data_IF_432145353611
#
_entry.id   IF_432145353611
#
_cell.length_a   1.000
_cell.length_b   1.000
_cell.length_c   1.000
_cell.angle_alpha   90.00
_cell.angle_beta   90.00
_cell.angle_gamma   90.00
#
_symmetry.space_group_name_H-M   'P 1'
#
loop_
_entity.id
_entity.type
_entity.pdbx_description
1 polymer ?
#
# COMPACT_ATOMS: atom_id res chain seq x y z
N UNK A 1 -8.28 -7.55 -3.01
CA UNK A 1 -7.91 -6.38 -2.03
C UNK A 1 -9.20 -5.17 -2.45
N UNK A 2 -9.90 -5.98 -1.50
CA UNK A 2 -11.46 -5.17 -1.39
C UNK A 2 -10.95 -3.98 -0.81
N UNK A 3 -11.65 -2.81 -2.05
CA UNK A 3 -11.34 -1.31 -1.67
C UNK A 3 -12.19 -0.53 -1.78
N UNK A 4 -12.76 0.43 -0.96
CA UNK A 4 -13.82 1.12 -1.26
C UNK A 4 -13.21 2.75 -1.04
N UNK A 5 -13.53 3.63 -1.53
CA UNK A 5 -13.48 4.93 -1.79
C UNK A 5 -14.24 5.98 -1.44
N UNK A 6 -14.37 6.89 -0.31
CA UNK A 6 -15.26 7.94 -0.20
C UNK A 6 -13.93 9.43 -0.58
N UNK A 7 -14.93 10.40 -0.75
CA UNK A 7 -14.96 11.80 -0.51
C UNK A 7 -15.07 12.26 0.80
N UNK A 8 -14.32 12.86 0.96
CA UNK A 8 -14.54 13.54 2.66
C UNK A 8 -15.24 15.18 2.38
N UNK A 9 -16.05 15.70 3.24
CA UNK A 9 -16.87 16.77 3.06
C UNK A 9 -16.71 17.91 4.24
N UNK A 10 -15.59 17.49 5.00
CA UNK A 10 -15.54 17.99 6.38
C UNK A 10 -16.11 17.87 7.65
N UNK A 11 -17.43 17.00 7.52
CA UNK A 11 -18.45 16.87 8.51
C UNK A 11 -19.17 15.81 8.97
N UNK A 12 -18.69 14.82 8.03
CA UNK A 12 -19.01 13.10 7.92
C UNK A 12 -18.17 12.61 8.59
N UNK A 13 -17.83 11.57 9.72
CA UNK A 13 -17.59 10.74 10.68
C UNK A 13 -17.57 9.30 10.23
N UNK A 14 -18.61 9.42 9.57
CA UNK A 14 -18.74 7.51 9.71
C UNK A 14 -19.04 7.32 8.04
N UNK A 15 -18.19 6.05 7.96
CA UNK A 15 -17.89 5.61 6.57
C UNK A 15 -18.28 4.12 6.53
N UNK A 16 -19.22 3.70 5.94
CA UNK A 16 -19.85 1.85 5.90
C UNK A 16 -18.57 1.60 4.98
N UNK A 17 -18.38 0.07 4.94
CA UNK A 17 -17.82 -0.95 4.19
C UNK A 17 -18.27 -1.97 4.02
N UNK A 18 -18.20 -3.23 3.09
CA UNK A 18 -18.87 -4.34 3.02
C UNK A 18 -18.01 -5.15 2.32
N UNK A 19 -17.03 -5.55 3.29
CA UNK A 19 -16.23 -6.91 3.30
C UNK A 19 -15.78 -7.33 4.40
N UNK A 20 -15.54 -9.10 4.48
CA UNK A 20 -15.45 -9.67 5.46
C UNK A 20 -13.98 -9.44 6.25
N UNK A 21 -13.38 -8.98 7.28
CA UNK A 21 -12.34 -9.13 8.09
C UNK A 21 -12.33 -9.98 9.35
N UNK A 22 -11.21 -10.34 10.02
CA UNK A 22 -11.31 -11.40 11.57
C UNK A 22 -11.05 -10.58 12.67
N UNK A 23 -10.03 -9.44 12.22
CA UNK A 23 -9.96 -8.25 13.36
C UNK A 23 -9.85 -7.02 13.39
N UNK A 24 -10.39 -6.28 13.85
CA UNK A 24 -10.59 -4.63 13.56
C UNK A 24 -8.78 -4.39 12.87
N UNK A 25 -7.85 -4.70 13.29
CA UNK A 25 -6.39 -4.48 12.93
C UNK A 25 -6.15 -5.04 11.30
N UNK A 26 -7.70 -5.63 10.75
CA UNK A 26 -7.08 -6.14 9.49
C UNK A 26 -7.40 -4.50 8.00
N UNK A 27 -8.63 -3.89 9.01
CA UNK A 27 -8.80 -2.93 7.97
C UNK A 27 -8.57 -1.76 8.54
N UNK A 28 -8.14 -1.17 7.29
CA UNK A 28 -7.38 0.14 7.11
C UNK A 28 -7.56 0.91 5.97
N UNK A 29 -7.32 2.39 6.93
CA UNK A 29 -7.73 3.38 5.96
C UNK A 29 -6.32 4.40 5.42
N UNK A 30 -6.82 4.73 4.59
CA UNK A 30 -5.58 5.66 3.37
C UNK A 30 -6.12 7.49 3.69
N UNK A 31 -5.70 8.32 3.82
CA UNK A 31 -6.45 9.38 3.45
C UNK A 31 -5.11 9.91 2.51
N UNK A 32 -5.91 10.71 1.07
CA UNK A 32 -4.86 11.19 -0.18
C UNK A 32 -3.67 10.24 -0.29
N UNK A 33 -3.70 9.02 -0.17
CA UNK A 33 -2.41 8.07 -0.29
C UNK A 33 -1.88 7.58 0.89
N UNK A 34 -1.88 8.49 2.25
CA UNK A 34 -1.31 8.45 3.50
C UNK A 34 -2.00 7.44 3.98
N UNK A 35 -1.40 5.93 4.90
CA UNK A 35 -1.64 5.28 5.46
C UNK A 35 -2.18 5.94 6.88
N UNK A 36 -3.18 5.56 7.19
CA UNK A 36 -3.57 5.82 8.83
C UNK A 36 -3.20 5.49 9.72
N UNK A 37 -2.47 4.79 10.76
CA UNK A 37 -2.29 4.62 11.56
C UNK A 37 -3.51 4.41 13.11
N UNK A 38 -4.20 2.90 12.76
CA UNK A 38 -5.19 2.81 13.75
C UNK A 38 -4.88 2.92 15.73
N UNK A 39 -3.27 2.74 15.48
CA UNK A 39 -3.04 3.27 17.22
C UNK A 39 -2.46 4.61 17.66
N UNK A 40 -2.78 5.26 16.17
CA UNK A 40 -2.77 6.73 15.88
C UNK A 40 -3.70 7.42 17.09
N UNK A 41 -5.44 6.66 17.02
CA UNK A 41 -6.58 6.45 17.40
C UNK A 41 -7.66 7.76 16.49
N UNK A 42 -6.76 8.32 15.53
CA UNK A 42 -7.14 9.16 14.08
C UNK A 42 -8.60 7.97 13.79
N UNK A 43 -9.20 6.65 13.62
CA UNK A 43 -10.51 6.35 13.83
C UNK A 43 -10.52 5.09 14.32
N UNK A 44 -11.78 4.72 14.62
CA UNK A 44 -12.03 3.12 14.97
C UNK A 44 -12.74 2.17 13.96
N UNK A 45 -12.71 1.05 14.25
CA UNK A 45 -13.17 0.12 13.03
C UNK A 45 -14.80 -0.31 13.80
N UNK A 46 -16.00 -0.12 13.66
CA UNK A 46 -17.03 -1.02 14.50
C UNK A 46 -17.33 -1.99 13.43
N UNK A 47 -17.86 -3.09 14.03
CA UNK A 47 -17.98 -4.29 13.20
C UNK A 47 -19.79 -4.49 13.16
N UNK A 48 -20.03 -4.45 11.94
CA UNK A 48 -21.42 -5.54 11.87
C UNK A 48 -21.55 -7.30 13.01
N UNK A 49 -22.33 -7.08 13.21
CA UNK A 49 -23.02 -8.34 13.87
C UNK A 49 -22.17 -9.59 13.35
N UNK A 50 -22.05 -10.18 12.21
CA UNK A 50 -21.59 -10.85 11.19
C UNK A 50 -19.94 -10.81 10.33
N UNK A 51 -19.71 -9.96 11.09
CA UNK A 51 -18.00 -9.17 10.48
C UNK A 51 -17.94 -9.65 8.90
N UNK A 52 -19.04 -9.11 8.15
CA UNK A 52 -19.35 -9.05 6.82
C UNK A 52 -18.81 -7.70 6.13
N UNK A 53 -19.13 -6.65 7.69
CA UNK A 53 -18.60 -5.26 7.05
C UNK A 53 -18.42 -4.51 8.08
N UNK A 54 -18.56 -3.45 7.87
CA UNK A 54 -18.77 -2.38 9.27
C UNK A 54 -18.55 -0.99 8.73
N UNK A 55 -18.42 0.09 10.27
CA UNK A 55 -18.28 1.42 9.92
C UNK A 55 -16.65 1.96 11.01
N UNK A 56 -16.19 2.40 9.50
CA UNK A 56 -14.92 3.55 10.04
C UNK A 56 -15.39 4.93 10.80
N UNK A 57 -14.88 5.04 12.01
CA UNK A 57 -15.73 6.26 12.95
C UNK A 57 -14.72 7.40 13.04
N UNK A 58 -14.24 8.07 12.59
CA UNK A 58 -13.12 9.10 12.40
C UNK A 58 -13.26 9.68 13.92
N UNK A 59 -12.37 10.34 14.71
CA UNK A 59 -11.97 11.01 15.55
C UNK A 59 -12.84 12.78 15.16
N UNK A 60 -12.27 12.92 13.96
CA UNK A 60 -12.13 14.21 13.62
C UNK A 60 -12.27 13.88 11.82
N UNK A 61 -13.34 14.47 11.68
CA UNK A 61 -13.93 14.51 10.26
C UNK A 61 -13.10 14.98 9.12
N UNK A 62 -12.80 14.06 8.45
CA UNK A 62 -11.59 14.33 6.99
C UNK A 62 -12.18 15.19 6.51
N UNK A 63 -10.79 16.63 6.27
CA UNK A 63 -10.95 17.34 5.34
C UNK A 63 -11.77 17.29 3.56
N UNK A 64 -12.33 18.65 3.69
CA UNK A 64 -13.24 18.38 2.38
C UNK A 64 -12.50 18.04 1.27
N UNK A 65 -13.10 17.67 0.47
CA UNK A 65 -11.90 16.77 -1.28
C UNK A 65 -10.86 15.78 -1.02
N UNK A 66 -10.72 15.36 0.50
CA UNK A 66 -9.75 14.48 0.58
C UNK A 66 -10.62 13.01 -0.02
N UNK A 67 -9.80 11.93 -0.48
CA UNK A 67 -9.56 11.29 -0.89
C UNK A 67 -9.74 9.99 0.29
N UNK A 68 -10.93 9.05 0.61
CA UNK A 68 -10.84 8.07 1.67
C UNK A 68 -10.88 6.70 1.01
N UNK A 69 -9.79 6.16 1.65
CA UNK A 69 -9.78 4.44 0.81
C UNK A 69 -9.77 3.70 2.43
N UNK A 70 -11.00 2.93 2.19
CA UNK A 70 -10.70 1.73 3.15
C UNK A 70 -10.53 0.28 2.81
N UNK A 71 -9.66 -0.12 3.55
CA UNK A 71 -9.53 -1.19 2.98
C UNK A 71 -9.10 -2.43 3.75
N UNK A 72 -9.12 -4.22 3.49
CA UNK A 72 -8.69 -5.36 3.73
C UNK A 72 -7.01 -5.46 3.57
N UNK A 73 -6.33 -5.83 4.46
CA UNK A 73 -5.01 -6.45 4.22
C UNK A 73 -4.92 -7.11 5.77
N UNK A 74 -4.81 -8.73 5.09
CA UNK A 74 -4.19 -9.48 5.83
C UNK A 74 -3.19 -10.05 5.67
N UNK A 75 -2.23 -10.54 6.85
CA UNK A 75 -0.97 -11.52 6.66
C UNK A 75 -1.33 -12.93 5.84
N UNK A 76 -0.64 -13.27 4.83
CA UNK A 76 -1.01 -14.49 4.78
C UNK A 76 -0.45 -15.35 5.63
N UNK A 77 -0.89 -16.56 6.63
CA UNK A 77 -0.29 -16.91 7.73
C UNK A 77 -1.90 -17.80 7.81
N UNK A 78 -1.66 -18.38 8.50
CA UNK A 78 -2.69 -19.53 8.97
C UNK A 78 -2.87 -19.43 10.46
N UNK A 79 -3.85 -19.21 11.14
CA UNK A 79 -4.07 -18.25 12.11
C UNK A 79 -4.66 -19.78 13.46
N UNK A 80 -4.50 -20.91 12.73
CA UNK A 80 -4.96 -21.81 13.42
C UNK A 80 -3.71 -23.15 13.67
N UNK A 81 -3.68 -23.64 15.01
CA UNK A 81 -2.24 -24.25 15.44
C UNK A 81 -2.70 -26.15 15.23
N UNK A 82 -2.84 -26.35 13.92
CA UNK A 82 -3.41 -28.02 13.97
C UNK A 82 -2.12 -28.98 14.50
N UNK A 83 -2.75 -30.00 15.68
CA UNK A 83 -1.75 -30.38 16.14
C UNK A 83 -1.64 -32.41 14.94
N UNK A 84 -0.28 -32.53 14.97
CA UNK A 84 -0.15 -33.70 13.85
C UNK A 84 -1.46 -35.48 14.44
N UNK A 85 -0.94 -35.28 15.79
CA UNK A 85 -1.84 -36.24 16.24
C UNK A 85 -3.25 -36.18 17.03
N UNK A 86 -3.78 -35.18 16.69
CA UNK A 86 -4.92 -34.43 17.16
C UNK A 86 -5.97 -34.55 15.78
N UNK A 87 -7.18 -35.40 16.59
CA UNK A 87 -8.59 -35.09 15.53
C UNK A 87 -8.33 -33.55 15.00
N UNK A 88 -8.52 -33.42 13.67
CA UNK A 88 -8.93 -32.08 13.13
C UNK A 88 -10.08 -31.39 13.11
N UNK A 89 -10.68 -30.31 14.12
CA UNK A 89 -11.87 -29.53 14.07
C UNK A 89 -12.23 -29.17 12.94
N UNK A 90 -13.24 -30.10 12.27
CA UNK A 90 -14.07 -28.78 11.09
C UNK A 90 -14.23 -27.89 10.92
N UNK A 91 -14.68 -27.13 11.80
CA UNK A 91 -14.94 -25.82 12.24
C UNK A 91 -13.68 -25.18 11.73
N UNK A 92 -12.56 -25.62 12.85
CA UNK A 92 -11.32 -24.74 12.39
C UNK A 92 -10.80 -24.61 11.56
N UNK A 93 -11.17 -26.17 10.44
CA UNK A 93 -10.56 -26.16 9.25
C UNK A 93 -11.10 -24.99 8.35
N UNK A 94 -12.44 -24.97 7.95
CA UNK A 94 -13.14 -23.69 7.59
C UNK A 94 -13.02 -22.48 7.66
N UNK A 95 -12.33 -22.08 9.55
CA UNK A 95 -12.03 -21.15 9.19
C UNK A 95 -10.74 -20.89 8.67
N UNK A 96 -9.61 -21.74 8.65
CA UNK A 96 -8.75 -21.44 8.49
C UNK A 96 -8.39 -20.84 6.67
N UNK A 97 -9.39 -21.85 6.31
CA UNK A 97 -9.73 -21.97 4.90
C UNK A 97 -10.23 -20.64 4.38
N UNK A 98 -11.21 -20.24 5.11
CA UNK A 98 -11.94 -18.69 4.58
C UNK A 98 -10.85 -17.79 5.13
N UNK A 99 -10.05 -17.58 6.16
CA UNK A 99 -8.82 -16.96 6.55
C UNK A 99 -7.82 -17.00 4.99
N UNK A 100 -7.42 -17.57 4.85
CA UNK A 100 -6.13 -17.88 4.05
C UNK A 100 -7.37 -17.47 2.40
N UNK A 101 -8.18 -17.78 2.12
CA UNK A 101 -8.42 -17.59 0.43
C UNK A 101 -8.89 -15.91 1.01
N UNK A 102 -9.31 -14.94 1.77
CA UNK A 102 -9.42 -13.67 2.09
C UNK A 102 -7.97 -13.38 2.10
N UNK A 103 -6.55 -13.70 3.02
CA UNK A 103 -5.57 -13.38 2.20
C UNK A 103 -4.90 -13.85 0.71
N UNK A 104 -5.62 -14.37 -0.03
CA UNK A 104 -4.62 -14.59 -1.12
C UNK A 104 -5.86 -13.46 -2.17
N UNK A 105 -6.58 -13.39 -1.83
CA UNK A 105 -7.39 -12.36 -2.26
C UNK A 105 -6.89 -10.85 -2.24
N UNK A 106 -6.88 -10.60 -1.35
CA UNK A 106 -6.12 -9.31 -0.85
C UNK A 106 -4.30 -9.19 -1.81
N UNK A 107 -3.51 -10.67 -1.34
CA UNK A 107 -2.68 -10.47 -2.61
C UNK A 107 -3.06 -10.32 -3.96
N UNK A 108 -3.41 -11.05 -4.66
CA UNK A 108 -3.62 -11.22 -6.03
C UNK A 108 -4.24 -9.25 -6.16
N UNK A 109 -4.89 -8.39 -5.60
CA UNK A 109 -4.81 -7.51 -5.83
C UNK A 109 -3.49 -6.29 -5.62
N UNK A 110 -2.59 -6.92 -4.51
CA UNK A 110 -0.90 -6.09 -4.98
C UNK A 110 -0.46 -6.75 -6.00
N UNK A 111 -0.85 -7.84 -7.33
CA UNK A 111 -0.51 -7.78 -8.17
C UNK A 111 -0.38 -6.20 -9.39
N UNK A 112 1.21 -6.27 -8.83
CA UNK A 112 1.89 -5.30 -10.15
C UNK A 112 1.09 -5.07 -11.32
N UNK A 113 0.85 -3.79 -12.03
CA UNK A 113 0.26 -3.66 -13.17
C UNK A 113 1.65 -3.79 -14.08
N UNK A 114 2.33 -5.01 -14.25
CA UNK A 114 3.67 -5.05 -14.84
C UNK A 114 3.48 -4.31 -16.24
N UNK A 115 2.44 -4.19 -16.58
CA UNK A 115 2.29 -3.33 -17.97
C UNK A 115 2.09 -1.76 -17.48
N UNK A 116 1.31 -1.41 -16.20
CA UNK A 116 1.17 0.38 -16.08
C UNK A 116 2.87 0.51 -15.48
N UNK A 117 3.63 -0.16 -14.70
CA UNK A 117 5.36 -0.12 -14.61
C UNK A 117 6.12 -0.40 -15.75
N UNK A 118 6.04 -1.09 -16.89
CA UNK A 118 6.63 -0.78 -17.92
C UNK A 118 6.62 0.01 -18.40
N UNK A 119 5.32 0.86 -19.22
CA UNK A 119 5.22 1.82 -19.70
C UNK A 119 5.61 3.15 -19.08
N UNK A 120 5.38 3.62 -17.73
CA UNK A 120 6.02 4.54 -16.76
C UNK A 120 7.72 4.27 -17.02
N UNK A 121 8.21 3.18 -16.65
CA UNK A 121 9.62 3.35 -16.76
C UNK A 121 9.79 3.70 -18.19
N UNK A 122 9.53 2.86 -19.30
CA UNK A 122 9.42 3.41 -20.73
C UNK A 122 9.61 4.98 -21.20
N UNK A 123 8.44 5.51 -20.49
CA UNK A 123 8.08 7.27 -20.74
C UNK A 123 8.99 8.06 -19.79
N UNK A 124 9.38 7.19 -18.78
CA UNK A 124 10.77 8.25 -18.02
C UNK A 124 11.42 8.31 -19.01
N UNK A 125 12.36 6.59 -19.17
CA UNK A 125 13.55 6.56 -20.11
C UNK A 125 13.48 7.35 -21.30
N UNK A 126 12.23 7.37 -22.29
CA UNK A 126 12.55 8.52 -23.30
C UNK A 126 12.38 9.50 -23.41
N UNK A 127 12.44 10.32 -22.22
CA UNK A 127 12.35 11.75 -21.95
C UNK A 127 13.32 11.91 -21.60
N UNK A 128 14.46 10.84 -20.44
CA UNK A 128 15.87 11.11 -20.25
C UNK A 128 16.54 11.11 -21.56
N UNK A 129 16.25 10.14 -22.43
CA UNK A 129 17.33 10.18 -23.58
C UNK A 129 17.13 11.54 -24.61
N UNK A 130 15.62 11.94 -24.52
CA UNK A 130 15.23 13.17 -25.59
C UNK A 130 16.30 14.19 -24.89
N UNK A 131 16.31 14.53 -22.94
CA UNK A 131 17.13 15.46 -22.61
C UNK A 131 18.30 15.13 -22.68
N UNK A 132 19.01 14.01 -22.38
CA UNK A 132 20.37 13.76 -22.30
C UNK A 132 20.98 14.48 -24.33
N UNK A 133 19.78 13.99 -25.23
CA UNK A 133 20.40 14.45 -26.56
C UNK A 133 20.31 16.05 -26.86
N UNK A 134 19.50 16.52 -26.17
CA UNK A 134 19.26 18.19 -26.23
C UNK A 134 20.33 18.53 -25.20
N UNK A 135 20.73 17.92 -24.47
CA UNK A 135 22.07 18.60 -23.58
C UNK A 135 23.28 18.45 -24.66
N UNK A 136 23.63 17.23 -25.10
CA UNK A 136 24.48 16.64 -26.00
C UNK A 136 24.55 18.07 -27.15
N UNK A 137 23.36 18.48 -27.63
CA UNK A 137 23.61 19.28 -28.93
C UNK A 137 23.74 20.71 -28.22
N UNK A 138 23.09 21.32 -26.98
CA UNK A 138 23.19 22.54 -26.47
C UNK A 138 24.43 22.49 -25.46
N UNK A 139 25.43 21.66 -24.90
CA UNK A 139 26.66 21.70 -24.94
C UNK A 139 27.28 22.51 -25.72
N UNK A 140 27.20 22.55 -27.09
CA UNK A 140 27.40 23.02 -28.33
C UNK A 140 27.16 24.48 -28.22
N UNK A 141 26.34 25.55 -27.68
CA UNK A 141 25.05 26.53 -28.30
C UNK A 141 24.63 27.10 -27.15
N UNK A 142 25.22 26.30 -25.65
CA UNK A 142 24.44 27.52 -24.19
C UNK A 142 23.03 27.67 -23.52
N UNK A 143 22.21 27.08 -23.97
CA UNK A 143 20.55 27.20 -23.48
C UNK A 143 20.46 25.82 -22.45
N UNK A 144 20.86 25.77 -21.58
CA UNK A 144 21.04 24.46 -20.45
C UNK A 144 19.90 24.84 -19.30
N UNK A 145 19.99 25.16 -18.98
CA UNK A 145 19.34 26.08 -17.61
C UNK A 145 17.96 25.92 -17.30
N UNK A 146 16.86 25.85 -18.48
CA UNK A 146 15.34 25.48 -18.17
C UNK A 146 15.21 24.20 -18.71
N UNK A 147 15.81 23.82 -19.29
CA UNK A 147 15.63 22.10 -19.71
C UNK A 147 16.22 21.74 -18.67
N UNK A 148 17.31 21.64 -17.26
CA UNK A 148 17.62 21.08 -16.50
C UNK A 148 16.52 21.24 -15.39
N UNK A 149 15.52 22.63 -14.73
CA UNK A 149 14.71 22.58 -14.69
C UNK A 149 13.20 22.11 -14.64
N UNK A 150 13.35 21.54 -16.28
CA UNK A 150 11.83 20.81 -16.95
C UNK A 150 12.19 19.53 -16.01
N UNK A 151 13.46 18.77 -16.42
CA UNK A 151 14.69 17.26 -15.85
C UNK A 151 13.97 17.16 -14.70
N UNK A 152 14.43 18.62 -13.71
CA UNK A 152 14.36 18.11 -12.32
C UNK A 152 12.46 18.10 -11.52
N UNK A 153 11.82 19.30 -12.39
CA UNK A 153 10.37 18.35 -11.65
C UNK A 153 9.64 17.29 -12.35
N UNK A 154 10.13 16.76 -13.26
CA UNK A 154 9.72 15.29 -14.16
C UNK A 154 10.22 14.55 -13.29
N UNK A 155 11.76 14.10 -12.74
CA UNK A 155 12.30 13.63 -11.79
C UNK A 155 11.23 13.76 -10.64
N UNK A 156 11.07 14.59 -10.00
CA UNK A 156 10.55 14.91 -8.63
C UNK A 156 8.88 14.69 -8.55
N UNK A 157 8.13 14.16 -10.29
CA UNK A 157 7.35 13.78 -10.03
C UNK A 157 7.13 11.90 -10.28
N UNK A 158 8.07 12.00 -10.84
CA UNK A 158 8.48 10.60 -11.40
C UNK A 158 9.10 9.55 -9.92
N UNK A 159 9.81 10.12 -9.34
CA UNK A 159 10.74 9.00 -8.51
C UNK A 159 9.50 8.38 -7.69
N UNK A 160 8.76 8.81 -7.31
CA UNK A 160 7.76 8.91 -5.99
C UNK A 160 7.06 7.71 -6.48
N UNK A 161 6.79 7.74 -8.27
CA UNK A 161 5.69 6.55 -8.44
C UNK A 161 7.00 5.76 -9.31
N UNK A 162 8.21 5.68 -9.03
CA UNK A 162 9.12 4.61 -9.36
C UNK A 162 9.15 3.61 -6.96
N UNK A 163 7.73 3.41 -7.13
CA UNK A 163 7.69 2.85 -5.95
C UNK A 163 8.86 1.58 -6.01
N UNK A 164 9.79 1.61 -4.43
CA UNK A 164 10.19 0.47 -4.33
C UNK A 164 9.25 -0.72 -3.91
N UNK A 165 9.29 -1.68 -4.41
CA UNK A 165 8.59 -2.64 -3.71
C UNK A 165 9.11 -2.94 -2.10
N UNK A 166 9.68 -2.34 -1.92
CA UNK A 166 10.57 -3.07 -0.57
C UNK A 166 9.62 -2.02 0.40
N UNK A 167 8.82 -0.85 0.04
CA UNK A 167 8.90 0.01 0.81
C UNK A 167 9.56 1.44 1.49
N UNK A 168 9.27 2.22 1.53
CA UNK A 168 10.31 3.17 2.54
C UNK A 168 11.47 2.43 2.73
N UNK A 169 12.62 2.87 2.54
CA UNK A 169 13.95 2.31 3.62
C UNK A 169 13.69 3.56 4.82
N UNK A 170 13.30 3.62 5.41
CA UNK A 170 12.70 4.69 6.87
C UNK A 170 13.57 3.98 7.44
N UNK A 171 14.12 2.38 7.97
CA UNK A 171 14.97 1.64 8.60
C UNK A 171 15.91 2.19 8.01
N UNK A 172 17.00 2.65 8.84
CA UNK A 172 18.80 2.08 8.97
C UNK A 172 18.72 0.88 8.23
N UNK A 173 19.58 0.25 7.59
CA UNK A 173 19.82 -1.11 7.96
C UNK A 173 20.38 -0.98 9.21
N UNK A 174 20.20 -2.31 10.13
CA UNK A 174 20.62 -2.32 11.42
C UNK A 174 22.43 -2.65 10.85
N UNK A 175 23.27 -1.62 11.42
CA UNK A 175 24.65 -1.89 11.48
C UNK A 175 24.85 -3.37 12.19
N UNK A 176 24.43 -4.73 11.28
CA UNK A 176 24.96 -5.75 11.69
C UNK A 176 26.26 -6.07 10.92
N UNK A 177 27.17 -5.14 11.58
CA UNK A 177 28.58 -6.23 11.77
C UNK A 177 28.41 -7.69 12.51
N UNK A 178 27.36 -7.98 12.08
CA UNK A 178 27.14 -9.47 12.89
C UNK A 178 28.12 -10.82 11.64
N UNK A 179 29.18 -10.66 11.72
CA UNK A 179 29.60 -12.09 11.06
C UNK A 179 28.88 -13.01 11.71
N UNK A 180 27.68 -13.63 11.22
CA UNK A 180 27.16 -14.86 11.33
C UNK A 180 27.26 -15.75 10.20
N UNK A 181 28.33 -16.09 9.64
CA UNK A 181 28.49 -17.35 9.30
C UNK A 181 28.81 -18.40 10.24
N UNK A 182 27.84 -18.65 10.95
CA UNK A 182 27.84 -19.84 11.82
C UNK A 182 28.09 -21.26 11.20
N UNK A 183 28.98 -21.37 10.49
CA UNK A 183 29.74 -22.77 9.97
C UNK A 183 29.86 -24.06 10.56
N UNK A 184 28.82 -24.70 11.46
CA UNK A 184 29.10 -25.81 11.68
C UNK A 184 29.06 -26.08 13.64
#
# INVERSE_FOLDING_TARGET
>A
MYKISYTGDGATTEFQFAFPFFQNADVHVAIDDALQSNSAGIYSVVPNDDFSGGTIVFQTAPAANTNIDIFRRIALARVIDYQPTLPIDVAALNADFNFLLEAFRDLHAVDVDLTQWANTFDNVKSFLDYNLRVVQDKLSGGGVMGLYNNLVSVLDGALPKLINDYGAITDAAPNENRDDYGVL
#
